data_IF_788889089794
#
_entry.id   IF_788889089794
#
_cell.length_a   1.000
_cell.length_b   1.000
_cell.length_c   1.000
_cell.angle_alpha   90.00
_cell.angle_beta   90.00
_cell.angle_gamma   90.00
#
_symmetry.space_group_name_H-M   'P 1'
#
loop_
_entity.id
_entity.type
_entity.pdbx_description
1 polymer ?
#
# COMPACT_ATOMS: atom_id res chain seq x y z
N UNK A 1 -0.08 51.83 9.88
CA UNK A 1 0.29 50.66 10.45
C UNK A 1 -0.70 50.21 9.44
N UNK A 2 -0.40 49.30 8.35
CA UNK A 2 -0.41 48.65 7.66
C UNK A 2 -0.23 47.06 8.38
N UNK A 3 -2.10 46.42 9.04
CA UNK A 3 -1.61 45.05 9.02
C UNK A 3 -1.57 44.43 7.78
N UNK A 4 -0.69 43.45 7.95
CA UNK A 4 -0.13 42.53 6.69
C UNK A 4 -1.59 41.33 7.49
N UNK A 5 -2.53 41.12 6.02
CA UNK A 5 -3.52 39.82 6.26
C UNK A 5 -3.00 39.16 5.13
N UNK A 6 -1.78 38.59 4.95
CA UNK A 6 -0.73 37.72 4.90
C UNK A 6 -1.09 36.60 6.30
N UNK A 7 -1.24 35.43 5.25
CA UNK A 7 -1.29 34.07 6.04
C UNK A 7 -1.98 33.58 6.67
N UNK A 8 -3.65 33.50 6.84
CA UNK A 8 -4.74 32.44 6.65
C UNK A 8 -4.46 31.52 6.18
N UNK A 9 -3.66 30.61 6.45
CA UNK A 9 -3.48 29.58 5.40
C UNK A 9 -4.64 28.21 5.50
N UNK A 10 -5.74 28.47 4.64
CA UNK A 10 -6.69 28.12 4.43
C UNK A 10 -6.57 26.77 4.95
N UNK A 11 -7.47 26.11 5.75
CA UNK A 11 -7.39 24.55 6.02
C UNK A 11 -7.82 23.37 4.85
N UNK A 12 -7.36 22.38 4.64
CA UNK A 12 -7.84 21.72 3.55
C UNK A 12 -9.48 21.13 3.65
N UNK A 13 -10.45 21.37 3.15
CA UNK A 13 -11.53 20.58 3.21
C UNK A 13 -11.50 19.16 2.23
N UNK A 14 -12.65 18.29 2.95
CA UNK A 14 -12.34 17.16 1.93
C UNK A 14 -12.24 17.09 0.69
N UNK A 15 -13.16 18.06 0.29
CA UNK A 15 -13.16 18.29 -1.48
C UNK A 15 -11.65 18.93 -1.74
N UNK A 16 -11.02 19.31 -1.36
CA UNK A 16 -9.77 19.97 -1.68
C UNK A 16 -8.63 19.10 -2.23
N UNK A 17 -9.33 17.25 -2.07
CA UNK A 17 -8.17 16.44 -2.22
C UNK A 17 -7.99 16.39 -4.00
N UNK A 18 -9.27 16.46 -4.61
CA UNK A 18 -9.55 16.99 -6.18
C UNK A 18 -8.24 17.64 -6.91
N UNK A 19 -8.06 19.03 -5.83
CA UNK A 19 -7.22 19.77 -6.67
C UNK A 19 -5.60 19.32 -6.83
N UNK A 20 -5.38 18.32 -5.79
CA UNK A 20 -3.90 17.69 -5.77
C UNK A 20 -4.05 16.26 -7.23
N UNK A 21 -5.12 15.69 -7.59
CA UNK A 21 -5.12 14.53 -8.44
C UNK A 21 -5.22 14.97 -10.09
N UNK A 22 -4.59 14.55 -10.40
CA UNK A 22 -4.96 14.14 -12.14
C UNK A 22 -5.88 13.29 -12.53
N UNK A 23 -6.66 13.81 -13.42
CA UNK A 23 -7.85 12.44 -13.35
C UNK A 23 -8.16 12.06 -14.51
N UNK A 24 -7.25 12.53 -15.42
CA UNK A 24 -7.18 12.01 -16.52
C UNK A 24 -8.08 12.31 -17.41
N UNK A 25 -8.38 13.47 -17.52
CA UNK A 25 -10.03 14.26 -18.27
C UNK A 25 -11.18 12.95 -17.79
N UNK A 26 -10.98 12.10 -16.85
CA UNK A 26 -12.43 11.63 -16.28
C UNK A 26 -12.21 10.28 -16.47
N UNK A 27 -11.59 9.94 -17.04
CA UNK A 27 -11.37 8.25 -17.95
C UNK A 27 -11.18 7.10 -16.61
N UNK A 28 -12.31 6.47 -16.46
CA UNK A 28 -12.23 5.55 -14.89
C UNK A 28 -12.00 4.47 -15.10
N UNK A 29 -10.69 4.16 -16.58
CA UNK A 29 -9.96 2.84 -16.13
C UNK A 29 -8.72 3.28 -16.15
N UNK A 30 -8.22 4.59 -16.45
CA UNK A 30 -7.36 5.12 -15.81
C UNK A 30 -6.60 5.12 -14.84
N UNK A 31 -5.43 5.71 -14.36
CA UNK A 31 -5.29 5.87 -12.51
C UNK A 31 -5.27 7.24 -12.88
N UNK A 32 -5.94 7.78 -11.72
CA UNK A 32 -5.91 9.21 -11.66
C UNK A 32 -4.68 9.35 -10.63
N UNK A 33 -3.68 10.30 -10.70
CA UNK A 33 -2.87 10.07 -9.86
C UNK A 33 -2.73 11.48 -9.04
N UNK A 34 -1.82 11.38 -8.08
CA UNK A 34 -1.33 11.81 -6.95
C UNK A 34 -0.37 13.04 -7.75
N UNK A 35 -0.70 14.50 -7.92
CA UNK A 35 0.28 15.38 -8.39
C UNK A 35 1.43 15.92 -7.19
N UNK A 36 1.04 16.04 -6.01
CA UNK A 36 2.00 15.71 -4.76
C UNK A 36 2.68 14.92 -4.53
N UNK A 37 4.02 15.44 -3.62
CA UNK A 37 4.55 14.51 -3.18
C UNK A 37 4.54 13.11 -2.66
N UNK A 38 4.52 11.90 -2.70
CA UNK A 38 3.87 10.69 -1.70
C UNK A 38 4.95 10.92 -0.98
N UNK A 39 4.61 10.42 0.42
CA UNK A 39 4.78 10.04 1.44
C UNK A 39 6.32 8.97 1.19
N UNK A 40 7.29 9.58 1.75
CA UNK A 40 8.43 8.57 2.04
C UNK A 40 8.65 7.64 2.43
N UNK A 41 7.62 7.26 3.62
CA UNK A 41 8.00 6.11 4.32
C UNK A 41 6.83 4.79 3.34
N UNK A 42 6.06 4.89 2.82
CA UNK A 42 5.09 4.10 2.14
C UNK A 42 4.93 4.34 0.56
N UNK A 43 5.26 5.18 0.27
CA UNK A 43 4.88 5.87 -1.41
C UNK A 43 3.63 5.83 -1.70
N UNK A 44 2.98 6.51 -0.32
CA UNK A 44 1.33 7.04 -0.67
C UNK A 44 1.02 8.12 -0.49
N UNK A 45 0.26 8.37 -1.07
CA UNK A 45 -0.50 10.26 -1.30
C UNK A 45 -1.49 10.31 0.09
N UNK A 46 -0.78 11.56 0.91
CA UNK A 46 -1.35 11.87 2.29
C UNK A 46 -1.96 13.66 2.03
N UNK A 47 -3.25 13.87 2.72
CA UNK A 47 -3.72 15.18 2.75
C UNK A 47 -4.02 15.77 3.97
N UNK A 48 -3.28 16.57 4.05
CA UNK A 48 -4.12 17.29 5.71
C UNK A 48 -5.25 18.00 6.02
N UNK A 49 -6.58 17.52 6.36
CA UNK A 49 -7.72 18.40 6.21
C UNK A 49 -7.94 18.42 8.24
N UNK A 50 -8.24 19.56 8.22
CA UNK A 50 -8.51 20.31 9.77
C UNK A 50 -7.80 19.53 10.51
N UNK A 51 -6.19 19.89 10.48
CA UNK A 51 -5.06 19.42 11.15
C UNK A 51 -4.74 17.83 11.32
N UNK A 52 -5.88 17.42 10.67
CA UNK A 52 -6.00 15.88 10.89
C UNK A 52 -4.91 15.27 9.28
N UNK A 53 -3.98 14.75 9.56
CA UNK A 53 -3.08 14.09 7.97
C UNK A 53 -4.09 12.56 7.85
N UNK A 54 -4.59 12.51 6.48
CA UNK A 54 -5.57 11.11 5.71
C UNK A 54 -4.34 10.85 4.74
N UNK A 55 -4.68 9.70 4.04
CA UNK A 55 -4.44 9.09 3.28
C UNK A 55 -5.50 9.72 1.93
N UNK A 56 -4.82 10.32 1.11
CA UNK A 56 -6.06 10.46 0.21
C UNK A 56 -7.11 9.83 -0.47
N UNK A 57 -6.47 8.67 -1.17
CA UNK A 57 -7.17 7.65 -1.97
C UNK A 57 -8.38 7.49 -0.59
N UNK A 58 -8.45 7.09 0.42
CA UNK A 58 -9.24 7.30 1.74
C UNK A 58 -9.99 8.16 1.69
N UNK A 59 -9.92 9.61 1.69
CA UNK A 59 -10.59 10.59 1.58
C UNK A 59 -11.24 10.81 0.29
N UNK A 60 -10.94 10.91 -1.41
CA UNK A 60 -11.22 10.36 -2.37
C UNK A 60 -12.77 9.28 -1.94
N UNK A 61 -12.56 8.10 -1.66
CA UNK A 61 -13.51 6.44 -1.75
C UNK A 61 -14.59 7.29 -0.41
N UNK A 62 -14.89 7.79 0.59
CA UNK A 62 -15.30 8.17 1.55
C UNK A 62 -16.46 9.14 0.38
N UNK A 63 -15.59 10.04 -0.19
CA UNK A 63 -16.45 11.39 -0.86
C UNK A 63 -17.31 10.88 -1.69
N UNK A 64 -16.60 9.67 -2.66
CA UNK A 64 -17.49 8.80 -3.64
C UNK A 64 -18.89 8.20 -3.38
N UNK A 65 -18.18 6.97 -2.03
CA UNK A 65 -19.44 6.13 -1.47
C UNK A 65 -20.21 6.99 -0.41
N UNK A 66 -20.16 7.78 -0.19
CA UNK A 66 -20.59 8.79 1.04
C UNK A 66 -20.73 8.09 2.80
N UNK A 67 -19.99 6.85 2.41
CA UNK A 67 -19.39 6.36 3.61
C UNK A 67 -18.26 6.64 3.99
N UNK A 68 -18.21 6.47 5.75
CA UNK A 68 -17.08 6.59 6.30
C UNK A 68 -16.14 5.15 6.43
N UNK A 69 -14.78 5.07 6.22
CA UNK A 69 -13.51 4.20 6.69
C UNK A 69 -14.09 3.09 7.97
N UNK A 70 -14.76 3.62 8.85
CA UNK A 70 -15.23 3.15 9.92
C UNK A 70 -14.20 1.41 10.26
N UNK A 71 -12.73 1.59 10.33
CA UNK A 71 -11.76 0.29 10.33
C UNK A 71 -11.82 -0.36 9.49
N UNK A 72 -12.55 -0.14 8.08
CA UNK A 72 -12.14 -0.77 7.03
C UNK A 72 -10.79 -0.09 6.18
N UNK A 73 -10.50 -0.99 5.06
CA UNK A 73 -9.53 -0.63 4.37
C UNK A 73 -10.20 -0.06 2.84
N UNK A 74 -8.67 0.79 1.69
CA UNK A 74 -9.11 1.01 0.88
C UNK A 74 -8.41 0.47 0.18
N UNK A 75 -8.88 -0.46 -0.68
CA UNK A 75 -7.81 -1.16 -1.31
C UNK A 75 -7.75 -1.31 -3.00
N UNK A 76 -6.71 -1.47 -3.21
CA UNK A 76 -6.78 -0.94 -4.44
C UNK A 76 -6.63 -2.24 -5.91
N UNK A 77 -7.54 -2.04 -6.57
CA UNK A 77 -7.51 -2.85 -7.49
C UNK A 77 -6.15 -2.64 -8.74
N UNK A 78 -5.55 -1.65 -8.73
CA UNK A 78 -4.83 -1.26 -9.99
C UNK A 78 -3.18 -1.85 -9.48
N UNK A 79 -3.15 -1.68 -7.98
CA UNK A 79 -1.78 -2.04 -7.56
C UNK A 79 -1.19 -0.21 -7.40
N UNK A 80 -1.11 0.57 -8.18
CA UNK A 80 -0.56 2.06 -7.93
C UNK A 80 -0.85 2.52 -6.84
N UNK A 81 0.59 2.59 -6.39
CA UNK A 81 0.50 3.19 -4.60
C UNK A 81 -0.42 4.34 -4.57
N UNK A 82 0.17 5.95 -5.56
CA UNK A 82 -0.25 7.03 -6.13
C UNK A 82 -1.64 7.65 -6.41
N UNK A 83 -2.37 5.81 -7.10
CA UNK A 83 -4.21 6.13 -7.70
C UNK A 83 -4.96 6.54 -6.72
N UNK A 84 -5.68 7.54 -7.08
CA UNK A 84 -6.34 8.10 -6.07
C UNK A 84 -8.30 8.05 -6.47
N UNK A 85 -8.03 7.54 -8.29
CA UNK A 85 -9.30 6.86 -8.75
C UNK A 85 -10.19 6.23 -7.98
N UNK A 86 -11.49 6.46 -7.80
CA UNK A 86 -11.93 5.39 -6.87
C UNK A 86 -12.87 4.36 -7.56
N UNK A 87 -12.91 4.21 -8.53
CA UNK A 87 -13.21 3.01 -9.30
C UNK A 87 -12.06 2.45 -9.49
N UNK A 88 -10.83 2.78 -8.98
CA UNK A 88 -10.12 1.53 -8.50
C UNK A 88 -9.63 1.22 -7.10
N UNK A 89 -10.81 1.51 -6.41
CA UNK A 89 -10.47 1.41 -4.77
C UNK A 89 -12.11 0.54 -4.19
N UNK A 90 -11.74 -0.13 -3.29
CA UNK A 90 -13.10 -0.89 -2.83
C UNK A 90 -12.84 -0.70 -1.00
N UNK A 91 -13.48 -0.71 -0.56
CA UNK A 91 -13.74 -0.97 0.88
C UNK A 91 -13.66 -2.50 0.92
N UNK A 92 -12.47 -2.63 1.75
CA UNK A 92 -12.15 -4.47 2.79
C UNK A 92 -11.96 -4.60 4.09
N UNK A 93 -12.42 -5.78 4.58
CA UNK A 93 -11.52 -5.54 5.74
C UNK A 93 -9.78 -5.67 6.04
N UNK A 94 -9.53 -5.90 7.46
CA UNK A 94 -8.00 -6.42 7.45
C UNK A 94 -7.55 -7.70 6.59
N UNK A 95 -8.90 -8.81 6.87
CA UNK A 95 -8.24 -10.14 6.08
C UNK A 95 -8.64 -9.76 4.94
N UNK A 96 -9.08 -9.07 3.97
CA UNK A 96 -9.37 -8.91 2.76
C UNK A 96 -8.46 -8.54 2.01
N UNK A 97 -8.00 -7.86 2.95
CA UNK A 97 -6.29 -6.80 2.58
C UNK A 97 -4.65 -8.36 2.38
N UNK A 98 -5.22 -8.55 3.58
CA UNK A 98 -4.52 -10.07 3.68
C UNK A 98 -4.40 -11.02 2.51
N UNK A 99 -5.67 -11.38 2.18
CA UNK A 99 -5.62 -12.22 1.12
C UNK A 99 -5.53 -11.96 -0.03
N UNK A 100 -5.64 -10.71 -0.25
CA UNK A 100 -5.47 -10.01 -1.77
C UNK A 100 -3.72 -10.35 -1.83
N UNK A 101 -3.26 -9.66 -0.65
CA UNK A 101 -1.78 -9.42 -0.55
C UNK A 101 -1.04 -11.20 -0.89
N UNK A 102 -1.74 -11.94 -0.38
CA UNK A 102 -1.74 -13.69 -0.68
C UNK A 102 -1.67 -13.98 -2.28
N UNK A 103 -2.95 -13.67 -2.56
CA UNK A 103 -2.81 -14.15 -4.13
C UNK A 103 -2.17 -13.20 -5.36
N UNK A 104 -1.69 -11.78 -4.77
CA UNK A 104 -1.04 -11.13 -5.76
C UNK A 104 0.56 -11.51 -5.60
N UNK A 105 0.59 -12.35 -4.37
CA UNK A 105 2.16 -12.74 -3.78
C UNK A 105 3.18 -11.65 -3.49
N UNK A 106 2.62 -10.16 -3.55
CA UNK A 106 2.73 -9.20 -2.47
C UNK A 106 3.66 -8.91 -1.31
N UNK A 107 3.30 -10.15 -0.57
CA UNK A 107 4.30 -9.89 0.51
C UNK A 107 5.30 -11.63 1.14
N UNK A 108 6.49 -11.03 0.36
CA UNK A 108 8.07 -11.81 0.59
C UNK A 108 8.45 -12.51 -0.84
N UNK A 109 8.89 -13.36 -1.04
CA UNK A 109 9.29 -14.21 -2.63
C UNK A 109 8.51 -14.69 -3.01
N UNK A 110 8.59 -14.66 -4.45
CA UNK A 110 7.66 -15.25 -5.47
C UNK A 110 7.43 -16.86 -4.58
N UNK A 111 6.01 -17.90 -4.78
CA UNK A 111 6.05 -19.17 -4.30
C UNK A 111 7.24 -20.37 -5.09
N UNK A 112 7.60 -20.19 -6.24
CA UNK A 112 8.50 -20.58 -7.06
C UNK A 112 9.78 -20.58 -6.19
N UNK A 113 10.23 -18.82 -6.05
CA UNK A 113 11.20 -19.10 -5.38
C UNK A 113 11.62 -19.36 -3.90
N UNK A 114 10.76 -19.61 -3.39
CA UNK A 114 10.33 -20.10 -1.70
C UNK A 114 10.37 -21.63 -2.33
N UNK A 115 9.82 -22.35 -2.76
CA UNK A 115 10.13 -23.59 -2.93
C UNK A 115 11.57 -23.76 -3.48
N UNK A 116 11.97 -23.32 -4.18
CA UNK A 116 13.49 -23.37 -4.75
C UNK A 116 14.80 -23.39 -3.44
N UNK A 117 14.09 -22.52 -2.41
CA UNK A 117 14.98 -22.40 -1.03
C UNK A 117 14.60 -22.86 -0.45
N UNK A 118 13.27 -23.56 -0.38
CA UNK A 118 13.28 -25.02 1.03
C UNK A 118 13.74 -26.00 -0.08
N UNK A 119 13.94 -26.59 -0.85
CA UNK A 119 14.86 -27.55 -1.39
C UNK A 119 16.37 -27.31 -1.28
N UNK A 120 16.91 -26.09 -1.59
CA UNK A 120 18.32 -26.06 -1.01
C UNK A 120 18.45 -26.12 -0.40
N UNK A 121 17.71 -25.67 1.09
CA UNK A 121 17.72 -25.89 2.53
C UNK A 121 17.65 -27.07 2.89
N UNK A 122 16.89 -28.42 2.08
CA UNK A 122 16.83 -29.65 2.51
C UNK A 122 17.97 -30.40 2.13
N UNK A 123 18.85 -30.11 0.92
CA UNK A 123 20.03 -30.22 0.54
C UNK A 123 21.22 -30.07 1.67
N UNK A 124 20.81 -29.00 2.50
CA UNK A 124 21.68 -28.47 3.53
C UNK A 124 22.78 -27.86 3.75
N UNK A 125 22.23 -26.60 2.48
CA UNK A 125 22.70 -25.46 1.88
C UNK A 125 22.98 -24.47 3.51
N UNK A 126 23.78 -23.72 3.65
CA UNK A 126 23.82 -22.76 4.55
C UNK A 126 22.64 -22.06 4.34
N UNK A 127 21.67 -20.98 5.27
CA UNK A 127 21.33 -19.43 4.82
C UNK A 127 22.06 -18.60 4.52
N UNK A 128 23.38 -18.26 4.99
CA UNK A 128 24.38 -17.54 3.93
C UNK A 128 24.31 -17.89 2.51
N UNK A 129 24.71 -18.65 1.96
CA UNK A 129 24.65 -19.38 0.72
C UNK A 129 23.29 -18.93 -0.20
N UNK A 130 22.52 -19.18 0.59
CA UNK A 130 20.92 -19.25 -0.04
C UNK A 130 20.58 -17.64 -0.17
N UNK A 131 20.51 -16.79 0.91
CA UNK A 131 20.11 -15.55 0.88
C UNK A 131 21.33 -14.78 -0.21
N UNK A 132 23.07 -14.94 -0.16
CA UNK A 132 23.82 -14.36 -1.21
C UNK A 132 23.20 -14.90 -2.88
N UNK A 133 22.85 -15.86 -2.92
CA UNK A 133 22.41 -16.40 -3.98
C UNK A 133 21.21 -15.87 -4.92
N UNK A 134 19.90 -15.50 -3.90
CA UNK A 134 18.61 -15.08 -3.89
C UNK A 134 19.07 -13.46 -3.69
N UNK A 135 19.65 -12.56 -3.10
CA UNK A 135 19.92 -11.52 -3.10
C UNK A 135 18.92 -10.78 -1.92
N UNK A 136 18.68 -11.86 -0.92
CA UNK A 136 17.83 -11.40 0.25
C UNK A 136 18.99 -11.50 1.76
N UNK A 137 17.78 -11.06 2.73
CA UNK A 137 18.51 -11.20 3.95
C UNK A 137 18.35 -12.97 4.68
N UNK A 138 19.37 -12.74 5.15
CA UNK A 138 19.73 -14.14 6.38
C UNK A 138 18.43 -14.49 6.77
N UNK A 139 17.70 -13.57 7.36
CA UNK A 139 16.81 -13.48 8.68
C UNK A 139 15.65 -13.99 8.00
N UNK A 140 15.18 -13.25 6.34
CA UNK A 140 13.95 -13.86 5.33
C UNK A 140 14.26 -15.17 5.09
N UNK A 141 15.44 -15.83 5.16
CA UNK A 141 15.49 -17.42 5.08
C UNK A 141 15.35 -18.37 5.99
N UNK A 142 15.78 -17.42 7.11
CA UNK A 142 15.28 -18.11 8.43
C UNK A 142 14.35 -18.13 8.75
N UNK A 143 13.18 -17.05 8.08
CA UNK A 143 10.89 -16.92 8.49
C UNK A 143 11.11 -18.15 7.89
N UNK A 144 11.44 -18.60 6.12
CA UNK A 144 10.90 -19.76 5.69
C UNK A 144 11.28 -20.96 5.95
N UNK A 145 12.38 -21.20 6.57
CA UNK A 145 12.50 -22.68 6.99
C UNK A 145 11.73 -22.49 8.41
N UNK A 146 12.16 -21.68 9.48
CA UNK A 146 10.96 -21.77 10.71
C UNK A 146 9.33 -22.01 10.16
N UNK A 147 8.62 -21.22 8.82
CA UNK A 147 7.71 -21.63 8.55
C UNK A 147 7.02 -23.21 8.17
N UNK A 148 8.54 -23.68 7.15
CA UNK A 148 8.27 -25.12 6.86
C UNK A 148 8.03 -26.35 7.67
N UNK A 149 8.87 -25.84 9.16
CA UNK A 149 9.01 -26.84 10.31
C UNK A 149 7.66 -26.98 11.36
N UNK A 150 6.90 -25.78 11.41
CA UNK A 150 5.94 -25.25 11.96
C UNK A 150 4.63 -26.17 11.17
N UNK A 151 4.40 -26.59 9.82
CA UNK A 151 3.37 -27.10 9.03
C UNK A 151 3.92 -28.48 8.72
N UNK A 152 5.04 -29.10 8.95
CA UNK A 152 5.20 -30.41 9.68
C UNK A 152 4.77 -30.83 10.92
N UNK A 153 4.29 -30.19 11.91
CA UNK A 153 4.22 -30.79 13.07
C UNK A 153 2.72 -30.69 13.52
N UNK A 154 1.38 -30.57 12.41
CA UNK A 154 0.12 -30.74 12.33
C UNK A 154 -0.35 -31.93 11.51
#
# INVERSE_FOLDING_TARGET
MKKDIHSMSRKNTPIDVFLHIDMMDGDTKECWEWKGKPNAKDGRPYITIEGVRRPAYVVVLELFTGEQANGRYALHTCDHKICCNPHHLNWGSHQDNMDDMKKRERHGLPGIVVRAILKLLAEGRSHREIADLYGVSREAITGINNSRRKRKDI
#
